data_IF_904148294500
#
_entry.id   IF_904148294500
#
_cell.length_a   1.000
_cell.length_b   1.000
_cell.length_c   1.000
_cell.angle_alpha   90.00
_cell.angle_beta   90.00
_cell.angle_gamma   90.00
#
_symmetry.space_group_name_H-M   'P 1'
#
loop_
_entity.id
_entity.type
_entity.pdbx_description
1 polymer ?
#
# COMPACT_ATOMS: atom_id res chain seq x y z
N UNK A 1 6.53 -9.44 20.83
CA UNK A 1 6.01 -8.94 20.05
C UNK A 1 5.91 -9.33 18.64
N UNK A 2 4.94 -9.96 17.50
CA UNK A 2 4.94 -10.11 16.57
C UNK A 2 5.73 -8.96 15.76
N UNK A 3 6.53 -9.11 14.84
CA UNK A 3 6.89 -8.21 14.05
C UNK A 3 5.96 -7.68 13.52
N UNK A 4 5.80 -6.39 13.34
CA UNK A 4 5.17 -5.84 12.11
C UNK A 4 5.37 -6.08 10.55
N UNK A 5 4.54 -6.69 10.03
CA UNK A 5 5.10 -7.23 8.54
C UNK A 5 4.47 -5.98 7.56
N UNK A 6 5.49 -5.58 7.27
CA UNK A 6 4.88 -4.56 5.94
C UNK A 6 4.31 -4.80 4.71
N UNK A 7 3.51 -4.42 4.07
CA UNK A 7 2.42 -5.36 2.97
C UNK A 7 3.45 -4.80 1.86
N UNK A 8 3.06 -6.08 1.32
CA UNK A 8 4.16 -6.25 -0.34
C UNK A 8 3.39 -5.78 -1.47
N UNK A 9 3.90 -5.60 -2.53
CA UNK A 9 3.02 -5.48 -3.56
C UNK A 9 2.64 -6.96 -3.90
N UNK A 10 2.98 -7.57 -4.12
CA UNK A 10 2.44 -9.65 -4.29
C UNK A 10 1.23 -9.79 -3.48
N UNK A 11 1.68 -9.36 -1.95
CA UNK A 11 0.53 -9.26 -1.11
C UNK A 11 -0.82 -8.48 -1.35
N UNK A 12 -0.58 -7.36 -1.76
CA UNK A 12 -1.61 -6.07 -1.94
C UNK A 12 -2.27 -6.63 -3.62
N UNK A 13 -1.06 -7.72 -4.45
CA UNK A 13 -1.99 -7.99 -5.31
C UNK A 13 -2.78 -8.90 -5.12
N UNK A 14 -2.81 -9.69 -4.35
CA UNK A 14 -3.44 -11.29 -3.99
C UNK A 14 -5.10 -10.90 -3.64
N UNK A 15 -4.96 -9.79 -2.76
CA UNK A 15 -5.71 -9.29 -1.42
C UNK A 15 -6.92 -8.58 -2.22
N UNK A 16 -8.02 -8.89 -1.94
CA UNK A 16 -9.23 -7.62 -2.25
C UNK A 16 -9.59 -6.54 -1.50
N UNK A 17 -10.67 -5.64 -2.05
CA UNK A 17 -10.08 -4.17 -1.57
C UNK A 17 -10.87 -4.26 0.05
N UNK A 18 -11.81 -5.27 0.44
CA UNK A 18 -12.48 -5.44 2.02
C UNK A 18 -11.06 -5.85 2.86
N UNK A 19 -9.95 -6.96 2.30
CA UNK A 19 -9.01 -7.47 2.78
C UNK A 19 -8.26 -6.47 2.69
N UNK A 20 -7.56 -5.61 2.15
CA UNK A 20 -6.93 -4.78 1.62
C UNK A 20 -6.63 -3.50 2.71
N UNK A 21 -8.23 -3.09 2.84
CA UNK A 21 -8.43 -1.98 3.67
C UNK A 21 -8.04 -2.04 4.95
N UNK A 22 -7.94 -3.37 5.32
CA UNK A 22 -7.32 -3.40 6.77
C UNK A 22 -6.14 -3.66 7.28
N UNK A 23 -5.29 -4.28 6.25
CA UNK A 23 -4.61 -3.92 6.09
C UNK A 23 -3.31 -2.82 6.01
N UNK A 24 -3.96 -1.81 4.89
CA UNK A 24 -3.51 -0.57 4.84
C UNK A 24 -3.58 0.37 5.74
N UNK A 25 -5.09 0.10 6.70
CA UNK A 25 -5.08 0.72 8.21
C UNK A 25 -3.92 0.86 8.83
N UNK A 26 -3.67 -0.77 9.12
CA UNK A 26 -2.99 -0.98 10.68
C UNK A 26 -1.44 -0.73 9.84
N UNK A 27 -1.21 -0.82 9.33
CA UNK A 27 0.20 0.02 8.12
C UNK A 27 0.18 1.69 8.93
N UNK A 28 -0.61 2.15 7.84
CA UNK A 28 -0.71 3.52 7.98
C UNK A 28 -0.36 3.73 10.09
N UNK A 29 -1.01 3.41 10.95
CA UNK A 29 -0.95 3.94 11.93
C UNK A 29 0.46 3.10 12.73
N UNK A 30 0.88 2.54 11.63
CA UNK A 30 2.57 2.00 12.14
C UNK A 30 3.35 3.09 11.74
N UNK A 31 2.89 3.20 10.77
CA UNK A 31 3.74 4.54 10.20
C UNK A 31 3.88 5.92 10.48
N UNK A 32 2.53 6.34 10.99
CA UNK A 32 1.97 7.62 11.58
C UNK A 32 2.43 7.57 13.10
N UNK A 33 2.78 6.06 13.69
CA UNK A 33 3.03 5.87 14.98
C UNK A 33 4.82 6.24 14.85
N UNK A 34 5.93 5.75 13.85
CA UNK A 34 7.30 5.44 13.73
C UNK A 34 7.40 7.05 13.87
N UNK A 35 6.69 7.59 12.65
CA UNK A 35 7.26 9.12 12.27
C UNK A 35 6.88 10.24 13.33
N UNK A 36 5.60 10.08 14.24
CA UNK A 36 5.47 10.83 15.31
C UNK A 36 6.27 10.85 16.29
N UNK A 37 7.12 10.01 16.88
CA UNK A 37 8.09 9.54 17.59
C UNK A 37 9.37 9.53 16.63
N UNK A 38 9.82 9.81 15.39
CA UNK A 38 10.84 10.06 15.04
C UNK A 38 11.72 8.53 14.81
N UNK A 39 10.62 7.55 14.88
CA UNK A 39 11.55 6.17 14.86
C UNK A 39 11.63 5.55 13.96
N UNK A 40 11.50 6.04 12.63
CA UNK A 40 11.52 5.49 11.22
C UNK A 40 13.46 4.96 11.15
N UNK A 41 13.44 3.96 10.89
CA UNK A 41 15.17 3.48 11.13
C UNK A 41 15.81 3.44 9.46
N UNK A 42 16.99 3.54 9.40
CA UNK A 42 17.57 3.90 8.01
C UNK A 42 17.13 2.53 6.97
N UNK A 43 17.19 2.40 6.31
CA UNK A 43 16.31 1.19 5.38
C UNK A 43 14.88 0.73 5.29
N UNK A 44 14.07 1.57 6.06
CA UNK A 44 12.61 1.61 6.34
C UNK A 44 12.04 2.62 5.05
N UNK A 45 12.73 3.64 4.47
CA UNK A 45 12.12 4.13 3.57
C UNK A 45 11.92 3.77 2.41
N UNK A 46 11.96 2.61 1.85
CA UNK A 46 11.71 2.06 0.65
C UNK A 46 10.48 0.79 0.53
N UNK A 47 10.16 0.55 1.76
CA UNK A 47 9.18 -0.07 2.35
C UNK A 47 8.01 0.82 2.52
N UNK A 48 8.44 1.94 3.26
CA UNK A 48 7.18 3.68 2.76
C UNK A 48 6.82 4.20 2.06
N UNK A 49 7.87 3.59 1.03
CA UNK A 49 7.67 4.37 -0.04
C UNK A 49 6.54 3.12 -1.05
N UNK A 50 6.48 1.86 -0.60
CA UNK A 50 5.98 0.68 -1.12
C UNK A 50 4.48 0.96 -0.89
N UNK A 51 4.76 1.25 0.58
CA UNK A 51 3.06 1.49 1.35
C UNK A 51 2.64 2.12 0.76
N UNK A 52 3.33 3.80 0.44
CA UNK A 52 2.55 5.05 0.00
C UNK A 52 1.93 4.73 -1.33
N UNK A 53 2.44 4.06 -2.24
CA UNK A 53 1.82 3.73 -3.37
C UNK A 53 1.14 2.59 -3.64
N UNK A 54 1.11 1.60 -2.89
CA UNK A 54 -0.38 0.82 -2.50
C UNK A 54 -1.53 1.88 -1.91
N UNK A 55 -1.10 2.74 -1.30
CA UNK A 55 -2.02 2.91 -0.03
C UNK A 55 -2.89 3.99 -1.38
N UNK A 56 -1.34 4.75 -2.27
CA UNK A 56 -2.53 5.96 -3.11
C UNK A 56 -3.12 5.21 -3.94
N UNK A 57 -3.35 4.01 -4.75
CA UNK A 57 -3.61 3.12 -5.71
C UNK A 57 -5.34 2.59 -4.59
N UNK A 58 -4.78 2.24 -3.50
CA UNK A 58 -6.25 1.55 -3.00
C UNK A 58 -7.06 2.74 -2.41
N UNK A 59 -6.75 4.22 -2.40
CA UNK A 59 -7.53 5.10 -2.03
C UNK A 59 -8.44 5.79 -3.14
N UNK A 60 -7.16 6.01 -4.29
CA UNK A 60 -7.42 6.65 -5.69
C UNK A 60 -6.98 5.79 -6.85
N UNK A 61 -8.18 5.17 -7.10
CA UNK A 61 -7.66 4.03 -8.24
C UNK A 61 -7.43 5.21 -9.80
N UNK A 62 -7.78 6.27 -10.01
CA UNK A 62 -8.18 6.88 -10.89
C UNK A 62 -6.81 8.26 -11.20
N UNK A 63 -6.51 8.63 -9.74
CA UNK A 63 -5.14 9.26 -10.42
C UNK A 63 -3.98 9.30 -10.94
N UNK A 64 -3.66 7.60 -11.18
CA UNK A 64 -2.14 7.06 -12.13
C UNK A 64 -2.66 6.97 -13.80
N UNK A 65 -3.87 7.71 -14.23
CA UNK A 65 -4.16 7.87 -15.58
C UNK A 65 -2.86 8.41 -16.54
N UNK A 66 -2.05 8.39 -16.37
CA UNK A 66 -1.21 9.37 -16.82
C UNK A 66 0.11 8.03 -17.66
N UNK A 67 0.47 7.87 -18.93
CA UNK A 67 0.94 6.60 -19.47
C UNK A 67 1.85 5.78 -19.32
N UNK A 68 2.41 5.41 -18.19
CA UNK A 68 3.56 4.80 -18.08
C UNK A 68 2.77 3.39 -17.22
N UNK A 69 2.96 2.15 -18.51
CA UNK A 69 2.79 0.72 -18.55
C UNK A 69 1.06 0.24 -18.66
N UNK A 70 0.77 -0.80 -19.81
CA UNK A 70 -0.19 -1.30 -19.57
C UNK A 70 -0.52 -2.69 -18.77
N UNK A 71 0.89 -3.05 -17.94
CA UNK A 71 1.06 -4.28 -17.20
C UNK A 71 0.44 -3.97 -15.57
N UNK A 72 0.00 -3.04 -15.20
CA UNK A 72 0.33 -2.08 -14.43
C UNK A 72 -0.14 -2.48 -12.94
N UNK A 73 -1.21 -3.54 -13.02
CA UNK A 73 -1.65 -3.80 -11.98
C UNK A 73 -2.90 -5.47 -12.11
N UNK A 74 -1.89 -6.78 -13.54
CA UNK A 74 -3.05 -7.55 -13.93
C UNK A 74 -3.42 -8.45 -12.88
N UNK A 75 -3.64 -8.55 -12.21
CA UNK A 75 -4.52 -8.92 -10.93
C UNK A 75 -3.97 -8.46 -9.59
N UNK A 76 -5.25 -8.78 -8.44
CA UNK A 76 -6.31 -8.41 -7.97
C UNK A 76 -5.72 -6.42 -7.73
N UNK A 77 -6.07 -5.93 -7.13
CA UNK A 77 -6.05 -5.37 -6.35
C UNK A 77 -7.28 -4.41 -5.35
N UNK A 78 -8.52 -4.97 -5.55
CA UNK A 78 -9.49 -4.78 -5.39
C UNK A 78 -10.21 -4.27 -6.59
N UNK A 79 -9.63 -4.85 -7.79
CA UNK A 79 -10.67 -4.62 -9.08
C UNK A 79 -10.61 -3.00 -9.22
N UNK A 80 -9.74 -1.88 -9.53
CA UNK A 80 -9.79 -0.95 -10.09
C UNK A 80 -10.98 -1.01 -11.15
N UNK A 81 -12.18 -0.25 -10.90
CA UNK A 81 -12.96 0.58 -11.33
C UNK A 81 -14.59 -0.06 -11.70
N UNK A 82 -15.40 0.37 -10.55
CA UNK A 82 -16.96 0.31 -10.82
C UNK A 82 -17.15 1.52 -10.24
N UNK A 83 -16.78 2.29 -11.42
CA UNK A 83 -17.95 3.39 -11.25
C UNK A 83 -17.55 4.70 -12.84
#
# INVERSE_FOLDING_TARGET
MAAFKPLTVEEARTLSRDQLLPRVEAEQRHWTRLISRGQIRVGEDDAYKTFARIMHVVIDPAVEEEPHDPDFWTKPLGELGDL
#
